data_IF_000449993455
#
_entry.id   IF_000449993455
#
_cell.length_a   1.000
_cell.length_b   1.000
_cell.length_c   1.000
_cell.angle_alpha   90.00
_cell.angle_beta   90.00
_cell.angle_gamma   90.00
#
_symmetry.space_group_name_H-M   'P 1'
#
loop_
_entity.id
_entity.type
_entity.pdbx_description
1 polymer ?
#
# COMPACT_ATOMS: atom_id res chain seq x y z
N UNK A 1 -22.19 -7.78 -13.92
CA UNK A 1 -22.93 -8.18 -13.08
C UNK A 1 -22.59 -8.52 -12.08
N UNK A 2 -22.07 -9.01 -11.72
CA UNK A 2 -21.59 -10.29 -10.22
C UNK A 2 -20.03 -9.49 -10.14
N UNK A 3 -19.06 -8.97 -10.74
CA UNK A 3 -18.18 -7.74 -10.36
C UNK A 3 -18.87 -6.18 -9.60
N UNK A 4 -20.36 -6.32 -10.51
CA UNK A 4 -20.48 -4.65 -9.49
C UNK A 4 -21.44 -5.00 -8.29
N UNK A 5 -21.71 -6.28 -7.85
CA UNK A 5 -22.21 -6.93 -6.83
C UNK A 5 -20.73 -6.75 -5.38
N UNK A 6 -19.53 -7.53 -6.07
CA UNK A 6 -18.43 -8.02 -5.15
C UNK A 6 -17.71 -6.09 -5.59
N UNK A 7 -17.83 -5.44 -5.80
CA UNK A 7 -17.39 -4.05 -5.88
C UNK A 7 -18.76 -3.21 -4.56
N UNK A 8 -19.63 -3.54 -4.86
CA UNK A 8 -20.98 -2.65 -3.97
C UNK A 8 -20.65 -3.40 -2.27
N UNK A 9 -20.49 -4.76 -2.35
CA UNK A 9 -20.72 -5.67 -1.36
C UNK A 9 -19.72 -5.31 -0.25
N UNK A 10 -18.22 -5.72 -0.81
CA UNK A 10 -16.82 -5.63 -0.67
C UNK A 10 -16.74 -4.33 -0.01
N UNK A 11 -17.28 -2.76 -0.64
CA UNK A 11 -16.85 -1.53 -0.26
C UNK A 11 -17.65 -1.00 0.66
N UNK A 12 -18.85 -1.51 0.87
CA UNK A 12 -19.98 -1.81 2.32
C UNK A 12 -19.58 -2.16 3.58
N UNK A 13 -18.86 -3.48 3.53
CA UNK A 13 -18.17 -4.19 4.22
C UNK A 13 -16.74 -3.41 4.95
N UNK A 14 -15.95 -2.77 4.21
CA UNK A 14 -14.92 -2.39 3.98
C UNK A 14 -15.04 -1.05 4.77
N UNK A 15 -15.88 -0.28 4.45
CA UNK A 15 -16.13 1.28 5.26
C UNK A 15 -16.87 0.81 6.39
N UNK A 16 -17.92 -0.43 6.23
CA UNK A 16 -18.22 -0.05 7.84
C UNK A 16 -17.60 -0.73 8.87
N UNK A 17 -17.17 -1.76 8.52
CA UNK A 17 -16.52 -2.49 9.81
C UNK A 17 -15.39 -1.12 10.09
N UNK A 18 -14.31 -0.54 9.48
CA UNK A 18 -14.10 0.25 9.42
C UNK A 18 -14.00 1.51 10.21
N UNK A 19 -15.39 2.10 9.85
CA UNK A 19 -15.53 3.23 10.77
C UNK A 19 -16.45 3.06 11.84
N UNK A 20 -17.36 2.03 12.11
CA UNK A 20 -17.85 1.57 13.17
C UNK A 20 -16.05 0.81 13.99
N UNK A 21 -15.80 0.64 13.86
CA UNK A 21 -14.38 0.39 14.79
C UNK A 21 -13.51 1.64 15.20
N UNK A 22 -13.85 2.53 14.55
CA UNK A 22 -12.89 4.11 14.81
C UNK A 22 -14.25 4.53 15.81
N UNK A 23 -15.62 4.58 15.07
CA UNK A 23 -16.29 5.37 16.55
C UNK A 23 -16.45 4.51 17.49
N UNK A 24 -16.07 2.97 17.40
CA UNK A 24 -16.13 2.64 18.81
C UNK A 24 -15.12 2.86 19.63
N UNK A 25 -13.78 2.99 19.08
CA UNK A 25 -12.89 3.58 19.80
C UNK A 25 -13.11 4.99 20.75
N UNK A 26 -13.62 6.03 19.79
CA UNK A 26 -14.37 7.41 20.69
C UNK A 26 -15.17 6.97 21.53
N UNK A 27 -16.27 5.76 21.64
CA UNK A 27 -17.70 5.51 22.16
C UNK A 27 -16.83 4.82 23.57
N UNK A 28 -15.56 3.75 23.42
CA UNK A 28 -15.38 3.16 24.39
C UNK A 28 -14.78 4.07 25.89
N UNK A 29 -13.73 4.90 24.83
CA UNK A 29 -13.06 5.65 25.95
C UNK A 29 -13.74 6.57 26.65
N UNK A 30 -15.05 7.59 25.65
CA UNK A 30 -15.56 8.55 26.45
C UNK A 30 -16.49 7.84 27.98
N UNK A 31 -17.25 6.87 27.12
CA UNK A 31 -17.81 6.03 28.28
C UNK A 31 -16.95 6.00 29.87
N UNK A 32 -15.88 5.57 29.96
CA UNK A 32 -15.12 5.16 30.64
C UNK A 32 -14.16 6.68 31.47
N UNK A 33 -14.10 7.53 29.99
CA UNK A 33 -14.13 9.49 30.97
C UNK A 33 -15.35 9.58 31.75
N UNK A 34 -16.43 8.38 31.55
CA UNK A 34 -17.33 9.52 32.52
C UNK A 34 -18.30 10.32 31.50
N UNK A 35 -18.20 10.36 30.34
CA UNK A 35 -19.21 11.03 29.13
C UNK A 35 -20.23 10.33 28.74
N UNK A 36 -21.20 11.17 28.96
CA UNK A 36 -22.31 10.54 28.61
C UNK A 36 -22.78 10.31 26.93
N UNK A 37 -22.51 9.06 26.84
CA UNK A 37 -23.03 8.97 25.11
C UNK A 37 -24.21 9.06 24.50
N UNK A 38 -24.83 10.32 23.73
CA UNK A 38 -26.57 10.32 23.78
C UNK A 38 -26.31 9.30 22.15
N UNK A 39 -26.27 8.86 21.51
CA UNK A 39 -25.70 8.30 20.33
C UNK A 39 -24.70 8.18 19.19
N UNK A 40 -24.99 6.90 19.22
CA UNK A 40 -23.80 5.81 18.58
C UNK A 40 -24.35 5.57 16.97
N UNK A 41 -23.78 6.04 16.08
CA UNK A 41 -24.34 5.96 14.99
C UNK A 41 -23.55 5.07 13.77
N UNK A 42 -23.96 4.07 12.96
CA UNK A 42 -23.34 3.62 11.93
C UNK A 42 -24.05 3.85 10.75
N UNK A 43 -23.31 4.60 10.14
CA UNK A 43 -23.84 5.25 8.49
C UNK A 43 -24.81 6.55 9.29
N UNK A 44 -24.98 7.62 8.14
CA UNK A 44 -25.57 8.73 8.36
C UNK A 44 -27.54 8.50 7.54
N UNK A 45 -27.80 9.35 7.45
CA UNK A 45 -29.60 9.70 7.25
C UNK A 45 -30.37 9.24 7.83
N UNK A 46 -31.63 8.27 7.22
CA UNK A 46 -32.55 7.81 7.95
C UNK A 46 -32.06 6.43 8.96
N UNK A 47 -32.68 6.29 9.93
CA UNK A 47 -32.84 5.35 10.81
C UNK A 47 -32.98 4.19 10.68
N UNK A 48 -32.71 2.77 10.24
CA UNK A 48 -32.79 1.48 9.68
C UNK A 48 -33.33 0.82 10.94
N UNK A 49 -32.43 0.73 11.70
CA UNK A 49 -32.40 0.22 13.01
C UNK A 49 -31.73 0.79 13.76
N UNK A 50 -32.73 0.91 15.22
CA UNK A 50 -32.24 2.02 16.54
C UNK A 50 -32.98 0.70 17.60
N UNK A 51 -31.60 1.13 18.83
CA UNK A 51 -32.40 0.18 20.01
C UNK A 51 -31.42 1.33 21.05
N UNK A 52 -31.54 0.77 22.19
CA UNK A 52 -30.99 1.80 23.67
C UNK A 52 -30.43 0.93 24.87
N UNK A 53 -29.29 1.49 25.24
CA UNK A 53 -28.57 0.58 26.47
C UNK A 53 -29.41 1.32 27.50
N UNK A 54 -28.88 1.04 28.50
CA UNK A 54 -29.32 0.84 29.76
C UNK A 54 -28.92 1.89 31.12
N UNK A 55 -27.53 2.77 29.76
CA UNK A 55 -27.23 4.21 30.00
C UNK A 55 -28.02 5.18 29.28
N UNK A 56 -29.31 4.76 28.47
CA UNK A 56 -29.55 5.42 27.53
C UNK A 56 -29.08 5.88 26.15
N UNK A 57 -28.05 5.09 25.94
CA UNK A 57 -27.34 5.48 24.70
C UNK A 57 -28.53 5.07 23.52
N UNK A 58 -28.71 5.89 22.37
CA UNK A 58 -29.17 5.44 21.93
C UNK A 58 -28.03 5.12 20.36
N UNK A 59 -28.11 3.13 19.71
CA UNK A 59 -27.76 3.09 18.81
C UNK A 59 -28.83 2.60 17.67
N UNK A 60 -27.65 3.33 16.65
CA UNK A 60 -28.48 3.39 15.31
C UNK A 60 -27.87 2.63 13.74
N UNK A 61 -28.18 1.95 13.34
CA UNK A 61 -27.82 1.31 11.77
C UNK A 61 -28.66 2.24 11.12
N UNK A 62 -27.89 3.46 10.28
CA UNK A 62 -28.40 4.47 9.56
C UNK A 62 -28.58 3.63 7.84
N UNK A 63 -29.49 4.54 7.12
CA UNK A 63 -29.41 3.66 5.41
C UNK A 63 -28.23 4.27 4.66
N UNK A 64 -26.98 5.09 5.08
CA UNK A 64 -26.13 5.66 4.12
C UNK A 64 -25.08 5.24 4.64
N UNK A 65 -24.19 3.75 4.51
CA UNK A 65 -23.16 3.70 5.19
C UNK A 65 -21.49 3.86 5.19
N UNK A 66 -21.81 5.11 4.71
CA UNK A 66 -20.58 5.85 4.22
C UNK A 66 -20.48 7.13 5.41
N UNK A 67 -19.90 5.85 6.77
CA UNK A 67 -19.55 6.51 7.58
C UNK A 67 -20.15 6.63 9.21
N UNK A 68 -20.14 6.83 10.26
CA UNK A 68 -20.91 6.96 11.49
C UNK A 68 -20.47 8.36 12.60
N UNK A 69 -20.98 8.59 13.43
CA UNK A 69 -20.51 9.06 14.53
C UNK A 69 -21.06 8.58 15.62
N UNK A 70 -20.32 9.46 17.04
CA UNK A 70 -20.95 9.18 17.90
C UNK A 70 -20.88 10.46 18.93
N UNK A 71 -22.25 10.53 18.93
CA UNK A 71 -23.09 12.20 19.71
C UNK A 71 -22.32 12.13 21.26
N UNK A 72 -21.87 12.70 21.99
CA UNK A 72 -21.43 13.13 23.26
C UNK A 72 -22.22 14.36 23.70
N UNK A 73 -22.57 14.06 25.05
CA UNK A 73 -23.27 15.27 25.70
C UNK A 73 -22.16 16.30 26.16
N UNK A 74 -22.85 17.34 25.20
CA UNK A 74 -21.44 19.31 25.06
C UNK A 74 -22.80 19.78 25.75
N UNK A 75 -22.48 21.03 26.27
CA UNK A 75 -22.89 21.79 26.58
C UNK A 75 -23.20 23.36 25.60
N UNK A 76 -22.04 23.22 24.60
CA UNK A 76 -22.15 23.33 23.75
C UNK A 76 -23.21 23.36 22.01
N UNK A 77 -23.67 22.11 22.41
CA UNK A 77 -24.25 21.55 21.34
C UNK A 77 -25.76 21.55 21.49
N UNK A 78 -26.42 21.96 22.57
CA UNK A 78 -27.69 21.92 23.22
C UNK A 78 -27.44 22.55 25.22
N UNK A 79 -29.13 22.11 25.25
CA UNK A 79 -29.58 22.22 27.05
C UNK A 79 -29.30 21.51 27.40
N UNK A 80 -27.75 21.33 28.75
CA UNK A 80 -27.47 19.81 29.27
C UNK A 80 -28.10 20.16 30.64
N UNK A 81 -28.98 19.62 30.98
CA UNK A 81 -29.36 18.86 32.76
C UNK A 81 -28.49 19.12 33.51
N UNK A 82 -28.62 20.21 35.08
CA UNK A 82 -27.42 20.29 35.85
C UNK A 82 -26.77 18.95 36.36
N UNK A 83 -27.93 18.37 36.45
CA UNK A 83 -27.62 16.59 37.02
C UNK A 83 -26.12 16.18 36.09
N UNK A 84 -26.66 16.08 34.95
CA UNK A 84 -25.45 15.44 33.78
C UNK A 84 -24.31 16.33 33.08
N UNK A 85 -24.41 17.88 33.79
CA UNK A 85 -23.06 18.44 33.38
C UNK A 85 -22.11 17.75 33.84
N UNK A 86 -21.57 17.10 34.66
CA UNK A 86 -20.25 16.70 34.85
C UNK A 86 -20.15 15.46 33.91
N UNK A 87 -20.96 15.00 33.08
CA UNK A 87 -20.91 13.85 32.17
C UNK A 87 -20.80 15.02 30.79
N UNK A 88 -20.99 15.57 30.78
CA UNK A 88 -20.43 16.69 29.48
C UNK A 88 -18.66 17.04 29.19
N UNK A 89 -18.74 16.74 27.77
CA UNK A 89 -17.36 16.01 27.25
C UNK A 89 -16.88 17.70 27.31
N UNK A 90 -17.09 18.62 27.32
CA UNK A 90 -16.57 19.80 27.21
C UNK A 90 -16.32 20.57 28.67
N UNK A 91 -16.63 19.69 30.16
CA UNK A 91 -16.31 19.80 31.13
C UNK A 91 -15.01 18.86 31.85
N UNK A 92 -14.63 17.75 30.70
CA UNK A 92 -13.81 16.81 31.16
C UNK A 92 -12.23 17.48 31.30
N UNK A 93 -11.47 16.66 31.79
CA UNK A 93 -9.55 17.17 31.78
C UNK A 93 -9.67 17.31 30.55
N UNK A 94 -8.26 18.46 30.11
CA UNK A 94 -7.72 17.77 28.26
C UNK A 94 -7.66 16.68 28.23
N UNK A 95 -6.53 15.63 29.35
CA UNK A 95 -6.28 14.58 28.61
C UNK A 95 -7.29 13.89 28.60
N UNK A 96 -8.20 13.87 29.63
CA UNK A 96 -9.49 13.43 29.08
C UNK A 96 -9.94 13.18 27.55
N UNK A 97 -10.16 14.55 27.43
CA UNK A 97 -10.54 15.02 25.59
C UNK A 97 -9.54 14.19 24.78
N UNK A 98 -8.18 14.20 25.03
CA UNK A 98 -7.06 14.08 24.36
C UNK A 98 -7.47 12.56 24.28
N UNK A 99 -7.72 11.36 24.99
CA UNK A 99 -7.81 10.24 25.72
C UNK A 99 -9.19 9.95 24.42
N UNK A 100 -9.78 10.48 24.50
CA UNK A 100 -10.93 10.40 23.72
C UNK A 100 -10.83 10.18 22.02
N UNK A 101 -10.74 11.63 21.67
CA UNK A 101 -10.28 12.05 20.33
C UNK A 101 -9.09 11.17 19.86
N UNK A 102 -7.83 10.76 20.51
CA UNK A 102 -6.88 9.45 20.05
C UNK A 102 -7.19 8.14 20.12
N UNK A 103 -8.28 8.11 20.50
CA UNK A 103 -9.13 6.26 20.56
C UNK A 103 -9.87 6.02 19.54
N UNK A 104 -9.93 7.01 18.74
CA UNK A 104 -10.70 6.25 17.27
C UNK A 104 -9.44 6.25 16.42
N UNK A 105 -8.60 6.77 15.85
CA UNK A 105 -7.25 6.43 15.28
C UNK A 105 -6.54 5.35 15.93
N UNK A 106 -6.62 5.34 17.01
CA UNK A 106 -5.68 4.22 17.61
C UNK A 106 -6.90 3.13 17.46
N UNK A 107 -8.13 2.72 17.78
CA UNK A 107 -8.69 1.50 17.46
C UNK A 107 -8.81 1.28 16.08
N UNK A 108 -8.16 2.18 15.28
CA UNK A 108 -8.03 1.58 13.30
C UNK A 108 -6.72 1.05 13.84
N UNK A 109 -5.43 2.00 14.32
CA UNK A 109 -4.27 0.81 14.01
C UNK A 109 -4.45 -0.44 14.75
N UNK A 110 -5.26 -1.07 16.10
CA UNK A 110 -5.02 -1.99 16.67
C UNK A 110 -6.15 -2.92 15.63
N UNK A 111 -6.97 -2.81 15.08
CA UNK A 111 -7.88 -3.27 13.97
C UNK A 111 -6.97 -4.21 13.28
N UNK A 112 -5.85 -2.74 12.09
CA UNK A 112 -4.95 -2.95 11.15
C UNK A 112 -4.22 -4.68 12.31
N UNK A 113 -3.28 -3.65 12.95
CA UNK A 113 -2.49 -5.19 13.75
C UNK A 113 -3.14 -6.31 14.05
N UNK A 114 -4.88 -6.41 14.18
CA UNK A 114 -5.33 -7.85 14.31
C UNK A 114 -5.58 -8.34 13.20
N UNK A 115 -5.54 -7.55 11.82
CA UNK A 115 -5.71 -8.23 10.62
C UNK A 115 -4.50 -9.11 10.04
N UNK A 116 -3.31 -7.80 10.33
CA UNK A 116 -1.92 -8.45 9.35
C UNK A 116 -1.45 -9.67 11.09
N UNK A 117 -2.19 -9.76 12.08
CA UNK A 117 -2.09 -10.89 12.61
C UNK A 117 -2.63 -12.02 12.35
N UNK A 118 -3.68 -12.06 12.14
CA UNK A 118 -4.64 -13.12 11.05
C UNK A 118 -3.48 -13.12 9.93
N UNK A 119 -3.48 -12.53 9.24
CA UNK A 119 -2.90 -12.84 7.91
C UNK A 119 -1.64 -13.42 7.83
N UNK A 120 -0.29 -12.98 9.01
CA UNK A 120 0.75 -13.63 9.61
C UNK A 120 0.69 -15.48 9.84
N UNK A 121 -0.40 -15.36 10.39
CA UNK A 121 -0.74 -16.93 10.74
C UNK A 121 -1.65 -18.18 9.62
N UNK A 122 -2.37 -17.07 8.50
CA UNK A 122 -2.75 -17.96 7.58
C UNK A 122 -1.69 -18.05 6.55
N UNK A 123 -0.56 -17.52 6.63
CA UNK A 123 0.39 -17.67 5.75
C UNK A 123 0.24 -17.03 4.39
N UNK A 124 1.61 -16.88 4.01
CA UNK A 124 1.57 -16.32 2.44
C UNK A 124 2.55 -17.01 1.36
N UNK A 125 2.33 -17.30 0.62
CA UNK A 125 3.17 -17.74 -0.71
C UNK A 125 4.35 -16.50 -0.80
N UNK A 126 5.67 -16.89 -0.88
CA UNK A 126 6.40 -15.89 -1.16
C UNK A 126 7.66 -16.83 -1.83
N UNK A 127 7.92 -15.90 -3.15
CA UNK A 127 8.98 -16.51 -3.76
C UNK A 127 9.89 -16.75 -3.24
N UNK A 128 10.87 -17.61 -3.37
CA UNK A 128 12.26 -17.79 -2.69
C UNK A 128 13.37 -16.77 -3.15
N UNK A 129 14.08 -16.27 -2.88
CA UNK A 129 15.03 -15.38 -3.09
C UNK A 129 17.03 -16.09 -3.73
N UNK A 130 15.74 -16.68 -5.40
CA UNK A 130 17.34 -17.71 -5.64
C UNK A 130 17.46 -16.49 -6.92
N UNK A 131 19.02 -16.65 -7.28
CA UNK A 131 19.77 -16.04 -8.31
C UNK A 131 19.55 -16.39 -9.37
N UNK A 132 18.95 -15.54 -10.51
CA UNK A 132 18.99 -16.14 -11.59
C UNK A 132 19.95 -16.05 -12.68
N UNK A 133 20.76 -14.98 -12.41
CA UNK A 133 22.30 -14.14 -13.20
C UNK A 133 22.82 -13.48 -12.29
N UNK A 134 24.14 -13.79 -12.65
CA UNK A 134 25.45 -12.57 -12.11
C UNK A 134 25.48 -12.23 -12.63
N UNK A 135 26.20 -10.70 -12.48
CA UNK A 135 26.39 -9.72 -13.21
C UNK A 135 27.86 -10.00 -13.57
N UNK A 136 28.69 -10.09 -14.66
CA UNK A 136 30.13 -9.83 -14.80
C UNK A 136 30.76 -8.72 -14.34
N UNK A 137 31.72 -8.93 -13.71
CA UNK A 137 32.62 -7.85 -13.00
C UNK A 137 31.88 -7.66 -11.46
N UNK A 138 30.62 -7.62 -11.36
CA UNK A 138 29.59 -7.46 -10.12
C UNK A 138 30.62 -7.69 -8.66
N UNK A 139 29.86 -6.97 -8.03
CA UNK A 139 30.63 -7.40 -6.34
C UNK A 139 29.77 -8.99 -6.06
N UNK A 140 28.82 -9.72 -6.67
CA UNK A 140 28.52 -10.76 -6.40
C UNK A 140 28.97 -11.69 -6.96
N UNK A 141 29.79 -11.52 -8.66
CA UNK A 141 30.77 -12.54 -8.77
C UNK A 141 32.36 -12.49 -8.50
N UNK A 142 32.75 -11.43 -7.95
CA UNK A 142 33.70 -11.51 -6.85
C UNK A 142 33.51 -12.11 -5.59
N UNK A 143 32.45 -11.92 -5.13
CA UNK A 143 32.05 -12.59 -3.83
C UNK A 143 31.54 -14.25 -4.37
N UNK A 144 31.91 -14.60 -5.77
CA UNK A 144 31.69 -16.22 -5.91
C UNK A 144 30.24 -16.54 -6.12
N UNK A 145 28.94 -15.66 -5.97
CA UNK A 145 27.90 -16.02 -6.20
C UNK A 145 27.80 -16.85 -7.67
N UNK A 146 26.78 -17.65 -7.99
CA UNK A 146 26.12 -18.01 -8.80
C UNK A 146 24.62 -18.55 -8.99
N UNK A 147 24.15 -18.77 -10.25
CA UNK A 147 22.85 -18.81 -10.62
C UNK A 147 22.51 -20.10 -10.33
N UNK A 148 21.34 -20.47 -9.42
CA UNK A 148 20.80 -21.22 -8.66
C UNK A 148 20.32 -21.33 -7.11
N UNK A 149 22.02 -20.82 -6.70
CA UNK A 149 21.72 -19.88 -5.33
C UNK A 149 20.35 -19.49 -4.79
N UNK A 150 20.56 -20.00 -3.69
CA UNK A 150 18.87 -19.32 -2.68
C UNK A 150 19.47 -18.55 -1.60
N UNK A 151 19.81 -17.31 -1.02
CA UNK A 151 19.84 -16.30 -0.18
C UNK A 151 19.02 -16.61 1.10
N UNK A 152 19.48 -17.61 2.07
CA UNK A 152 18.83 -17.73 2.73
C UNK A 152 18.71 -16.78 4.34
N UNK A 153 19.85 -16.32 4.31
CA UNK A 153 19.86 -15.20 5.35
C UNK A 153 20.92 -14.01 4.82
N UNK A 154 20.91 -13.02 5.17
CA UNK A 154 21.60 -11.58 4.97
C UNK A 154 21.71 -10.83 6.34
N UNK A 155 23.44 -10.96 6.41
CA UNK A 155 23.84 -10.73 7.98
C UNK A 155 23.66 -11.53 9.39
N UNK A 156 23.37 -12.71 8.78
CA UNK A 156 22.46 -13.37 9.86
C UNK A 156 21.08 -13.46 10.44
N UNK A 157 20.35 -12.74 9.58
CA UNK A 157 19.17 -12.62 9.49
C UNK A 157 18.36 -13.46 8.50
N UNK A 158 17.34 -14.19 8.86
CA UNK A 158 16.97 -15.22 7.75
C UNK A 158 15.83 -14.65 6.85
N UNK A 159 15.93 -15.10 5.52
CA UNK A 159 15.19 -14.39 4.46
C UNK A 159 14.67 -15.09 3.88
N UNK A 160 13.15 -15.05 3.94
CA UNK A 160 12.16 -16.00 3.22
C UNK A 160 11.51 -15.73 2.00
N UNK A 161 12.38 -14.58 1.68
CA UNK A 161 11.87 -13.71 0.00
C UNK A 161 12.66 -12.55 -0.36
N UNK A 162 12.57 -12.18 -1.41
CA UNK A 162 13.00 -11.09 -1.96
C UNK A 162 13.16 -10.00 -1.33
N UNK A 163 11.59 -9.79 -0.86
CA UNK A 163 11.44 -8.67 0.03
C UNK A 163 12.56 -8.27 1.43
N UNK A 164 12.32 -9.77 1.85
CA UNK A 164 13.25 -9.66 3.27
C UNK A 164 14.59 -9.29 3.00
N UNK A 165 15.44 -9.97 1.77
CA UNK A 165 16.68 -9.95 1.33
C UNK A 165 16.95 -7.99 1.07
N UNK A 166 16.11 -7.35 0.45
CA UNK A 166 16.03 -5.96 -0.32
C UNK A 166 16.11 -5.28 1.26
N UNK A 167 14.94 -5.69 2.40
CA UNK A 167 15.05 -5.34 3.67
C UNK A 167 16.32 -4.97 4.38
N UNK A 168 16.81 -5.98 4.49
CA UNK A 168 18.45 -6.05 4.93
C UNK A 168 19.67 -5.77 4.26
N UNK A 169 19.48 -5.50 2.67
CA UNK A 169 20.84 -4.63 2.25
C UNK A 169 20.28 -3.25 2.11
N UNK A 170 19.04 -2.53 2.45
CA UNK A 170 18.79 -1.17 2.18
C UNK A 170 19.16 -0.61 3.69
N UNK A 171 18.98 -1.34 4.71
CA UNK A 171 19.93 -1.09 5.86
C UNK A 171 21.44 -0.97 6.20
N UNK A 172 22.19 -1.38 5.35
CA UNK A 172 23.58 -1.02 4.88
C UNK A 172 23.61 -0.29 3.94
N UNK A 173 22.89 0.71 3.47
CA UNK A 173 23.24 1.48 2.48
C UNK A 173 24.39 2.97 2.53
N UNK A 174 24.95 3.03 2.00
CA UNK A 174 26.24 4.26 2.66
C UNK A 174 27.37 3.66 3.30
N UNK A 175 27.06 2.34 3.80
CA UNK A 175 28.04 1.74 4.42
C UNK A 175 29.52 1.15 3.83
N UNK A 176 30.72 0.96 4.47
CA UNK A 176 31.41 0.36 3.71
C UNK A 176 31.75 -0.50 5.04
N UNK A 177 32.16 -1.56 4.13
CA UNK A 177 32.33 -2.93 4.93
C UNK A 177 31.95 -4.66 4.54
N UNK A 178 31.55 -5.57 5.17
CA UNK A 178 31.08 -7.16 4.77
C UNK A 178 29.66 -7.31 4.95
N UNK A 179 28.98 -7.83 3.95
CA UNK A 179 27.67 -8.39 3.90
C UNK A 179 28.02 -9.94 3.88
N UNK A 180 27.69 -10.05 5.07
CA UNK A 180 27.67 -11.70 5.35
C UNK A 180 26.33 -13.01 4.18
N UNK A 181 26.33 -12.66 3.28
CA UNK A 181 25.74 -14.27 2.93
C UNK A 181 25.50 -15.34 3.24
N UNK A 182 24.53 -16.11 3.19
CA UNK A 182 24.39 -17.51 3.44
C UNK A 182 23.50 -17.89 2.58
N UNK A 183 23.78 -18.61 1.74
CA UNK A 183 23.52 -19.35 0.21
C UNK A 183 23.03 -21.14 0.48
N UNK A 184 22.53 -21.06 -0.16
CA UNK A 184 22.21 -22.61 -0.08
C UNK A 184 21.62 -22.87 -1.89
N UNK A 185 22.85 -23.92 -2.21
CA UNK A 185 22.93 -24.49 -3.78
C UNK A 185 21.52 -25.48 -4.07
N UNK A 186 20.87 -25.39 -5.42
CA UNK A 186 19.86 -26.15 -5.85
C UNK A 186 20.10 -27.52 -5.26
N UNK A 187 19.05 -28.17 -4.59
CA UNK A 187 19.23 -29.64 -4.04
C UNK A 187 19.76 -29.90 -2.49
N UNK A 188 20.69 -29.12 -2.36
CA UNK A 188 21.87 -29.01 -1.19
C UNK A 188 20.69 -28.52 0.14
N UNK A 189 21.03 -29.26 1.27
CA UNK A 189 20.66 -28.81 2.31
C UNK A 189 21.60 -28.01 3.27
N UNK A 190 22.86 -27.81 2.69
CA UNK A 190 24.14 -27.34 3.81
C UNK A 190 24.05 -26.01 2.99
N UNK A 191 24.11 -24.88 3.84
CA UNK A 191 23.89 -23.32 3.56
C UNK A 191 25.63 -23.15 3.83
N UNK A 192 26.17 -22.27 2.71
CA UNK A 192 27.61 -21.84 2.39
C UNK A 192 27.56 -20.39 2.75
N UNK A 193 28.58 -19.93 3.47
CA UNK A 193 28.38 -18.46 3.49
C UNK A 193 29.48 -17.67 2.47
N UNK A 194 29.13 -16.95 2.33
CA UNK A 194 30.15 -15.52 1.24
C UNK A 194 29.60 -14.42 1.70
N UNK A 195 30.79 -13.66 1.47
CA UNK A 195 31.03 -12.03 2.13
C UNK A 195 31.25 -11.42 0.81
N UNK A 196 30.03 -10.49 0.71
CA UNK A 196 30.92 -9.28 -0.01
C UNK A 196 31.17 -8.15 0.28
N UNK A 197 31.94 -7.22 -0.04
CA UNK A 197 32.97 -6.62 -0.04
C UNK A 197 32.21 -4.96 -0.80
N UNK A 198 31.97 -4.18 0.32
CA UNK A 198 31.59 -2.68 0.05
C UNK A 198 32.42 -1.68 0.29
N UNK A 199 32.53 -1.21 -0.40
CA UNK A 199 33.05 0.04 -0.48
C UNK A 199 32.57 1.41 -1.01
N UNK A 200 32.02 1.89 -0.35
CA UNK A 200 31.02 3.33 0.42
C UNK A 200 29.39 3.27 -1.18
N UNK A 201 29.01 1.84 -0.84
CA UNK A 201 28.20 1.48 -1.82
C UNK A 201 27.11 2.11 -1.25
N UNK A 202 26.68 2.65 -2.88
CA UNK A 202 25.33 3.19 -2.88
C UNK A 202 24.88 4.57 -2.38
N UNK A 203 26.27 5.04 -1.38
CA UNK A 203 26.20 6.79 -1.02
C UNK A 203 25.89 7.57 -2.28
N UNK A 204 24.67 8.21 -1.56
CA UNK A 204 24.71 9.63 -2.54
C UNK A 204 23.86 8.83 -4.22
N UNK A 205 24.07 8.21 -4.44
CA UNK A 205 23.54 6.76 -5.54
C UNK A 205 22.20 7.57 -6.00
N UNK A 206 21.79 7.67 -7.01
CA UNK A 206 20.25 7.70 -8.10
C UNK A 206 19.42 7.08 -8.02
N UNK A 207 20.68 5.53 -8.14
CA UNK A 207 19.85 3.98 -8.53
C UNK A 207 19.59 3.58 -6.89
N UNK A 208 18.41 3.43 -6.46
CA UNK A 208 18.16 2.84 -5.43
C UNK A 208 17.53 0.84 -5.75
N UNK A 209 18.35 0.07 -6.55
CA UNK A 209 17.93 -0.87 -6.00
C UNK A 209 19.41 -1.66 -5.87
N UNK A 210 19.45 -2.19 -4.06
CA UNK A 210 20.55 -2.46 -3.49
C UNK A 210 20.89 -3.56 -4.31
N UNK A 211 19.43 -4.71 -5.42
CA UNK A 211 20.25 -5.96 -5.29
C UNK A 211 20.46 -5.93 -6.42
N UNK A 212 20.33 -4.89 -7.34
CA UNK A 212 21.09 -4.71 -9.14
C UNK A 212 21.97 -4.18 -8.69
N UNK A 213 22.47 -3.30 -7.65
CA UNK A 213 24.05 -2.52 -7.62
C UNK A 213 24.73 -3.89 -7.31
N UNK A 214 24.26 -4.90 -6.55
CA UNK A 214 25.37 -6.02 -5.93
C UNK A 214 25.66 -6.53 -7.69
N UNK A 215 25.02 -6.50 -8.36
CA UNK A 215 25.12 -7.07 -10.25
C UNK A 215 24.16 -8.68 -9.67
N UNK A 216 23.32 -8.86 -8.82
CA UNK A 216 22.19 -10.05 -8.59
C UNK A 216 21.52 -9.60 -9.31
N UNK A 217 20.87 -10.97 -10.07
CA UNK A 217 19.61 -10.21 -10.97
C UNK A 217 18.60 -11.63 -10.47
N UNK A 218 17.40 -11.29 -10.14
CA UNK A 218 16.50 -12.33 -9.32
C UNK A 218 16.29 -13.54 -10.68
N UNK A 219 16.12 -14.77 -9.96
CA UNK A 219 15.62 -15.76 -10.99
C UNK A 219 14.15 -15.39 -11.49
N UNK A 220 13.63 -15.83 -12.85
CA UNK A 220 12.47 -15.25 -12.88
C UNK A 220 12.34 -16.39 -14.11
N UNK A 221 10.73 -17.20 -14.22
CA UNK A 221 10.39 -18.00 -15.08
C UNK A 221 10.83 -17.63 -16.96
N UNK A 222 11.32 -18.48 -16.97
CA UNK A 222 11.77 -18.24 -18.74
C UNK A 222 10.20 -17.64 -19.53
N UNK A 223 10.52 -16.78 -19.80
CA UNK A 223 8.93 -15.98 -20.73
C UNK A 223 9.65 -16.35 -21.86
N UNK A 224 8.65 -17.20 -22.87
CA UNK A 224 9.07 -16.78 -24.65
C UNK A 224 8.22 -15.77 -25.09
N UNK A 225 9.38 -15.19 -25.73
CA UNK A 225 8.40 -13.67 -26.55
C UNK A 225 7.40 -14.14 -27.53
N UNK A 226 6.55 -14.07 -27.02
CA UNK A 226 5.16 -14.72 -27.97
C UNK A 226 4.37 -13.79 -27.45
N UNK A 227 3.57 -13.02 -28.57
CA UNK A 227 2.43 -11.76 -27.86
C UNK A 227 1.13 -12.78 -27.68
N UNK A 228 0.70 -12.21 -26.58
CA UNK A 228 -0.41 -12.59 -25.95
C UNK A 228 -1.63 -12.00 -25.49
N UNK A 229 -1.11 -10.39 -25.53
CA UNK A 229 -1.63 -9.17 -25.60
C UNK A 229 -1.49 -7.84 -26.81
N UNK A 230 -2.22 -7.44 -27.36
CA UNK A 230 -2.16 -6.19 -28.02
C UNK A 230 -3.20 -5.02 -27.91
N UNK A 231 -2.48 -3.80 -27.11
CA UNK A 231 -2.89 -2.99 -27.03
C UNK A 231 -4.09 -2.24 -28.74
N UNK A 232 -4.92 -2.38 -28.40
CA UNK A 232 -5.65 -1.77 -29.95
C UNK A 232 -5.37 -0.26 -30.48
N UNK A 233 -4.87 1.07 -29.21
CA UNK A 233 -4.06 2.08 -29.84
C UNK A 233 -2.77 1.66 -29.92
N UNK A 234 -2.15 0.84 -29.65
CA UNK A 234 -1.05 1.24 -29.63
C UNK A 234 0.53 0.25 -30.64
N UNK A 235 1.85 0.82 -30.88
CA UNK A 235 2.83 0.53 -31.95
C UNK A 235 2.60 -0.95 -32.25
N UNK A 236 2.51 -1.61 -31.98
CA UNK A 236 2.59 -3.16 -32.11
C UNK A 236 1.21 -3.71 -33.25
N UNK A 237 -0.68 -3.03 -32.56
CA UNK A 237 -1.18 -2.74 -33.77
C UNK A 237 -0.92 -2.03 -35.24
N UNK A 238 -0.40 -0.93 -34.93
CA UNK A 238 -0.59 -0.08 -36.17
C UNK A 238 0.68 -0.78 -37.03
N UNK A 239 1.56 -1.33 -36.05
CA UNK A 239 2.85 -2.12 -37.25
C UNK A 239 2.51 -3.79 -37.51
N UNK A 240 1.12 -4.28 -37.33
CA UNK A 240 0.41 -5.47 -37.74
C UNK A 240 0.65 -6.67 -37.34
N UNK A 241 1.51 -6.27 -36.01
CA UNK A 241 1.56 -7.82 -35.03
C UNK A 241 0.07 -8.46 -34.61
N UNK A 242 0.21 -9.57 -34.25
CA UNK A 242 -1.17 -10.19 -34.01
C UNK A 242 -0.73 -10.90 -32.63
N UNK A 243 -1.72 -10.79 -31.94
CA UNK A 243 -1.60 -12.12 -30.62
C UNK A 243 -1.24 -13.62 -31.82
N UNK A 244 -0.11 -14.19 -30.82
CA UNK A 244 0.42 -15.68 -31.44
C UNK A 244 1.57 -15.43 -32.13
N UNK A 245 2.23 -14.09 -32.13
CA UNK A 245 3.19 -13.70 -33.19
C UNK A 245 4.18 -14.15 -32.49
N UNK A 246 6.04 -14.83 -32.60
CA UNK A 246 7.20 -14.83 -31.68
C UNK A 246 7.57 -14.02 -32.04
N UNK A 247 8.43 -13.18 -31.26
CA UNK A 247 9.45 -12.42 -31.52
C UNK A 247 10.65 -12.83 -31.70
N UNK A 248 11.67 -12.93 -32.79
CA UNK A 248 12.72 -13.34 -32.61
C UNK A 248 14.13 -12.88 -32.71
N UNK A 249 13.83 -11.13 -32.93
CA UNK A 249 15.13 -10.42 -32.82
C UNK A 249 14.65 -8.98 -33.05
N UNK A 250 15.23 -8.04 -32.66
CA UNK A 250 14.98 -6.80 -33.26
C UNK A 250 16.19 -6.30 -32.98
N UNK A 251 16.03 -5.50 -33.94
CA UNK A 251 17.64 -4.76 -34.94
C UNK A 251 18.74 -6.14 -35.19
N UNK A 252 18.37 -6.87 -35.38
CA UNK A 252 19.26 -8.25 -35.72
C UNK A 252 19.77 -9.32 -34.73
N UNK A 253 19.48 -8.18 -33.52
CA UNK A 253 19.76 -9.05 -32.22
C UNK A 253 18.81 -9.76 -31.79
N UNK A 254 19.04 -11.27 -31.22
CA UNK A 254 18.32 -11.84 -30.99
C UNK A 254 17.43 -11.51 -29.58
N UNK A 255 16.27 -12.18 -29.33
CA UNK A 255 14.86 -12.34 -28.38
C UNK A 255 15.15 -13.58 -28.15
N UNK A 256 15.28 -14.11 -27.01
CA UNK A 256 14.88 -15.38 -26.38
C UNK A 256 13.99 -15.42 -24.99
N UNK A 257 13.95 -14.10 -24.36
CA UNK A 257 13.15 -13.75 -23.77
C UNK A 257 12.58 -12.47 -23.31
N UNK A 258 11.38 -12.55 -22.94
CA UNK A 258 10.08 -11.11 -22.94
C UNK A 258 10.86 -10.53 -22.29
N UNK A 259 11.89 -10.61 -21.37
CA UNK A 259 11.92 -9.41 -20.53
C UNK A 259 13.36 -8.60 -21.54
N UNK A 260 13.98 -9.31 -22.24
CA UNK A 260 14.55 -8.62 -23.43
C UNK A 260 14.33 -8.18 -24.27
N UNK A 261 12.80 -8.36 -24.69
CA UNK A 261 11.92 -7.45 -25.62
C UNK A 261 11.81 -5.60 -24.64
N UNK A 262 10.93 -6.28 -23.01
CA UNK A 262 10.84 -4.68 -22.63
C UNK A 262 11.88 -3.92 -22.32
N UNK A 263 13.19 -4.66 -21.87
CA UNK A 263 14.60 -3.69 -21.86
C UNK A 263 14.96 -2.66 -23.20
N UNK A 264 14.97 -3.72 -24.23
CA UNK A 264 15.33 -2.90 -25.48
C UNK A 264 14.30 -1.86 -25.72
N UNK A 265 12.69 -2.05 -25.42
CA UNK A 265 12.09 -1.41 -25.74
C UNK A 265 11.80 0.02 -24.98
N UNK A 266 12.21 -0.49 -23.51
CA UNK A 266 12.08 0.75 -22.22
C UNK A 266 12.67 1.96 -22.96
N UNK A 267 14.38 1.21 -23.36
CA UNK A 267 15.66 2.04 -24.03
C UNK A 267 15.32 3.00 -24.86
N UNK A 268 14.46 2.86 -25.69
CA UNK A 268 14.24 3.70 -27.39
C UNK A 268 13.16 4.00 -27.40
N UNK A 269 12.86 5.25 -26.55
CA UNK A 269 11.24 6.29 -26.81
C UNK A 269 11.42 6.79 -28.30
N UNK A 270 10.10 6.59 -28.84
CA UNK A 270 9.98 6.97 -30.38
C UNK A 270 10.89 6.63 -31.82
N UNK A 271 11.37 5.46 -31.17
CA UNK A 271 12.80 4.82 -32.25
C UNK A 271 12.10 3.79 -33.28
N UNK A 272 11.87 3.53 -34.26
CA UNK A 272 11.80 2.89 -35.29
C UNK A 272 12.87 1.69 -35.34
N UNK A 273 11.90 0.61 -35.16
CA UNK A 273 12.80 -0.65 -34.76
C UNK A 273 12.56 -1.80 -36.32
N UNK A 274 12.97 -2.57 -36.36
CA UNK A 274 12.78 -3.82 -37.21
C UNK A 274 12.37 -4.59 -36.01
N UNK A 275 11.57 -5.38 -36.31
CA UNK A 275 11.36 -6.87 -35.43
C UNK A 275 11.21 -7.75 -36.54
N UNK A 276 11.86 -8.84 -36.31
CA UNK A 276 11.54 -10.35 -36.82
C UNK A 276 10.95 -10.98 -36.07
N UNK A 277 10.18 -11.47 -36.70
CA UNK A 277 8.55 -12.45 -35.76
C UNK A 277 8.61 -13.74 -36.90
N UNK A 278 7.96 -14.63 -36.07
CA UNK A 278 7.92 -15.69 -36.43
C UNK A 278 5.89 -15.78 -36.42
N UNK A 279 5.65 -15.71 -37.27
CA UNK A 279 3.85 -16.09 -37.30
C UNK A 279 3.40 -17.24 -38.18
N UNK A 280 3.07 -18.72 -37.97
CA UNK A 280 2.43 -19.83 -38.90
C UNK A 280 3.74 -20.41 -39.12
N UNK A 281 5.16 -20.67 -38.23
CA UNK A 281 6.05 -20.60 -38.87
C UNK A 281 6.84 -20.04 -39.79
N UNK A 282 6.11 -19.23 -40.61
CA UNK A 282 7.30 -18.26 -41.06
C UNK A 282 7.80 -17.13 -40.76
N UNK A 283 8.81 -16.95 -41.01
CA UNK A 283 9.52 -15.33 -40.33
C UNK A 283 9.40 -14.42 -41.36
N UNK A 284 9.22 -13.18 -40.92
CA UNK A 284 8.82 -11.77 -41.59
C UNK A 284 9.50 -10.95 -40.12
N UNK A 285 10.25 -9.81 -41.48
CA UNK A 285 10.49 -8.23 -40.76
C UNK A 285 9.37 -7.75 -40.75
N UNK A 286 9.38 -6.97 -39.68
CA UNK A 286 8.03 -5.75 -39.55
C UNK A 286 8.50 -4.98 -38.64
N UNK A 287 8.88 -3.23 -39.58
CA UNK A 287 9.22 -2.28 -39.22
C UNK A 287 7.67 -1.89 -38.09
N UNK A 288 8.47 -1.07 -36.91
CA UNK A 288 7.36 -0.81 -35.88
C UNK A 288 8.39 0.78 -35.49
N UNK A 289 7.66 1.53 -35.45
CA UNK A 289 8.04 2.95 -34.75
C UNK A 289 7.53 2.86 -33.05
N UNK A 290 8.20 2.48 -32.22
CA UNK A 290 7.96 2.79 -31.12
C UNK A 290 7.34 4.24 -30.21
N UNK A 291 6.15 4.31 -29.35
CA UNK A 291 5.90 5.25 -28.75
C UNK A 291 6.51 5.78 -27.58
N UNK A 292 6.77 6.85 -27.12
CA UNK A 292 7.05 7.45 -25.91
C UNK A 292 5.72 7.16 -24.74
N UNK A 293 6.23 6.25 -23.26
CA UNK A 293 5.37 6.36 -22.51
C UNK A 293 5.59 6.68 -21.07
N UNK A 294 5.22 7.76 -20.40
CA UNK A 294 5.95 8.82 -19.30
C UNK A 294 6.27 10.10 -19.49
N UNK A 295 6.29 10.54 -18.77
CA UNK A 295 6.95 12.45 -18.83
C UNK A 295 8.06 12.69 -18.38
N UNK A 296 8.54 13.54 -19.36
CA UNK A 296 10.33 14.33 -18.76
C UNK A 296 11.09 12.80 -19.03
N UNK A 297 12.26 12.91 -17.97
CA UNK A 297 13.44 11.95 -18.33
C UNK A 297 13.14 10.78 -17.79
N UNK A 298 11.85 10.27 -17.38
CA UNK A 298 10.98 9.37 -17.41
C UNK A 298 10.45 8.40 -18.41
N UNK A 299 9.96 8.86 -19.56
CA UNK A 299 9.88 8.62 -20.71
C UNK A 299 10.74 6.99 -20.91
N UNK A 300 9.63 6.41 -21.49
CA UNK A 300 9.96 5.44 -21.68
C UNK A 300 9.46 4.72 -22.84
N UNK A 301 9.96 4.06 -23.53
CA UNK A 301 9.64 3.36 -25.52
C UNK A 301 8.05 1.99 -24.97
N UNK A 302 7.62 2.14 -25.70
CA UNK A 302 6.62 1.85 -25.72
C UNK A 302 6.02 0.49 -27.09
N UNK A 303 5.89 -0.61 -26.58
CA UNK A 303 5.28 -1.42 -28.08
C UNK A 303 3.85 -1.40 -27.84
N UNK A 304 3.39 -1.14 -26.71
CA UNK A 304 1.85 -2.03 -26.76
C UNK A 304 1.38 -3.17 -26.96
N UNK A 305 2.66 -4.11 -26.03
CA UNK A 305 2.10 -5.89 -26.65
C UNK A 305 2.52 -6.19 -25.02
N UNK A 306 1.82 -7.19 -25.14
CA UNK A 306 2.04 -8.51 -23.87
C UNK A 306 2.38 -9.75 -23.48
N UNK A 307 3.12 -10.11 -23.07
CA UNK A 307 3.19 -11.86 -23.07
C UNK A 307 2.02 -12.32 -21.77
N UNK A 308 2.03 -13.11 -22.13
CA UNK A 308 0.59 -14.09 -20.93
C UNK A 308 1.53 -14.14 -20.07
N UNK A 309 1.06 -14.10 -18.69
CA UNK A 309 1.40 -14.57 -17.72
C UNK A 309 1.98 -16.05 -17.27
N UNK A 310 3.09 -16.35 -16.71
CA UNK A 310 3.05 -17.24 -16.54
C UNK A 310 3.23 -18.15 -14.98
N UNK A 311 2.38 -19.17 -14.49
CA UNK A 311 2.88 -19.33 -12.84
C UNK A 311 4.15 -19.49 -12.44
N UNK A 312 4.19 -19.25 -11.20
CA UNK A 312 5.53 -19.32 -10.78
C UNK A 312 5.81 -20.91 -10.52
N UNK A 313 6.60 -21.89 -10.26
CA UNK A 313 6.89 -23.17 -10.53
C UNK A 313 6.72 -23.24 -8.98
N UNK A 314 6.13 -24.31 -8.30
CA UNK A 314 6.06 -24.62 -7.01
C UNK A 314 7.19 -24.78 -6.06
N UNK A 315 8.13 -25.10 -6.94
CA UNK A 315 9.50 -25.42 -5.71
C UNK A 315 10.02 -24.21 -6.21
N UNK A 316 9.77 -22.63 -6.92
CA UNK A 316 10.02 -21.66 -6.02
C UNK A 316 9.37 -20.81 -5.46
N UNK A 317 7.91 -21.57 -5.27
CA UNK A 317 6.96 -20.80 -3.76
C UNK A 317 7.88 -21.32 -2.43
N UNK A 318 7.03 -20.80 -1.25
CA UNK A 318 7.62 -20.93 -0.38
C UNK A 318 6.45 -19.91 0.49
N UNK A 319 5.63 -21.04 1.41
CA UNK A 319 4.60 -20.88 2.35
C UNK A 319 5.63 -20.41 3.64
N UNK A 320 4.82 -19.11 4.07
CA UNK A 320 5.35 -18.86 5.09
C UNK A 320 4.64 -18.14 5.92
N UNK A 321 4.25 -19.04 6.96
CA UNK A 321 3.42 -18.95 8.31
C UNK A 321 4.13 -18.81 9.81
N UNK A 322 3.58 -17.92 10.89
CA UNK A 322 3.84 -17.20 11.82
C UNK A 322 2.95 -18.58 12.95
N UNK A 323 3.57 -18.82 14.27
CA UNK A 323 2.63 -19.25 15.42
C UNK A 323 1.69 -17.74 15.82
N UNK A 324 0.77 -17.87 17.21
CA UNK A 324 0.27 -16.70 16.64
C UNK A 324 1.00 -15.53 17.82
N UNK A 325 2.05 -15.70 18.32
CA UNK A 325 2.59 -15.07 19.14
C UNK A 325 3.90 -13.98 18.40
N UNK A 326 4.42 -15.02 17.40
CA UNK A 326 5.36 -14.65 16.35
C UNK A 326 4.55 -13.76 15.24
N UNK A 327 2.96 -13.45 14.43
CA UNK A 327 2.38 -13.48 14.13
C UNK A 327 1.81 -12.18 14.47
N UNK A 328 1.68 -12.02 15.63
CA UNK A 328 1.35 -10.60 16.23
C UNK A 328 2.50 -9.73 16.38
N UNK A 329 3.55 -9.90 16.78
CA UNK A 329 4.69 -8.94 16.38
C UNK A 329 5.29 -8.83 15.17
N UNK A 330 4.71 -9.75 13.88
CA UNK A 330 4.43 -9.24 12.11
C UNK A 330 3.67 -8.57 12.19
N UNK A 331 2.01 -8.25 13.34
CA UNK A 331 1.34 -7.12 12.57
C UNK A 331 1.60 -6.45 13.05
N UNK A 332 2.09 -5.87 14.43
CA UNK A 332 2.58 -4.72 15.28
C UNK A 332 3.53 -3.77 13.77
N UNK A 333 4.53 -4.72 13.58
CA UNK A 333 5.67 -4.21 12.40
C UNK A 333 5.50 -4.42 11.11
N UNK A 334 4.06 -4.64 10.56
CA UNK A 334 3.53 -4.14 8.69
C UNK A 334 2.51 -3.17 9.78
N UNK A 335 2.40 -2.82 10.49
CA UNK A 335 1.16 -1.81 11.12
C UNK A 335 2.31 -0.41 10.79
N UNK A 336 3.29 -0.81 11.59
CA UNK A 336 4.30 0.28 11.93
C UNK A 336 4.97 0.77 10.34
N UNK A 337 5.25 0.08 9.91
CA UNK A 337 6.31 0.00 8.27
C UNK A 337 5.17 0.52 7.39
N UNK A 338 3.93 0.80 7.57
CA UNK A 338 2.87 0.85 6.62
C UNK A 338 2.62 1.80 7.08
N UNK A 339 2.15 2.46 8.19
CA UNK A 339 1.60 3.80 8.92
C UNK A 339 3.32 5.22 8.82
N UNK A 340 4.59 4.20 8.44
CA UNK A 340 5.59 5.00 8.51
C UNK A 340 5.55 5.25 6.76
N UNK A 341 5.24 4.67 5.87
CA UNK A 341 5.20 4.61 4.49
C UNK A 341 3.96 5.74 4.09
N UNK A 342 3.11 5.62 4.77
CA UNK A 342 1.75 6.39 4.44
C UNK A 342 2.24 7.76 4.94
N UNK A 343 3.22 7.61 5.92
CA UNK A 343 3.47 9.12 6.55
C UNK A 343 4.23 9.81 5.45
N UNK A 344 5.50 9.12 5.08
CA UNK A 344 6.53 9.61 3.90
C UNK A 344 5.85 9.50 2.89
N UNK A 345 4.87 9.03 2.19
CA UNK A 345 3.65 9.12 1.13
C UNK A 345 2.77 10.76 0.74
N UNK A 346 2.50 10.78 2.30
CA UNK A 346 1.57 12.34 2.26
C UNK A 346 2.57 13.25 2.44
N UNK A 347 4.13 13.71 3.07
CA UNK A 347 5.07 14.25 2.67
C UNK A 347 5.62 14.72 1.79
N UNK A 348 5.75 13.29 0.52
CA UNK A 348 6.27 13.70 -0.84
C UNK A 348 4.94 14.27 -1.57
N UNK A 349 3.50 13.88 -1.35
CA UNK A 349 2.75 14.40 -2.12
C UNK A 349 2.60 15.87 -2.08
N UNK A 350 2.42 16.58 -0.33
CA UNK A 350 2.91 17.75 -0.34
C UNK A 350 3.80 18.50 -0.83
N UNK A 351 5.51 18.20 -0.79
CA UNK A 351 6.67 18.94 -1.41
C UNK A 351 6.27 18.41 -2.94
N UNK A 352 5.77 18.22 -3.47
CA UNK A 352 5.38 17.82 -4.99
C UNK A 352 6.18 17.07 -5.67
N UNK A 353 7.12 15.96 -4.60
CA UNK A 353 8.01 14.86 -5.16
C UNK A 353 7.20 13.82 -5.68
N UNK A 354 5.76 13.84 -5.25
CA UNK A 354 4.85 12.43 -5.87
C UNK A 354 3.75 12.99 -6.03
N UNK A 355 3.27 12.53 -7.33
CA UNK A 355 2.20 13.11 -7.65
C UNK A 355 0.50 12.71 -6.91
N UNK A 356 0.36 13.45 -7.15
CA UNK A 356 -0.81 13.85 -6.52
C UNK A 356 -2.24 13.10 -7.26
N UNK A 357 -2.21 12.40 -8.65
CA UNK A 357 -2.74 11.65 -9.25
C UNK A 357 -3.00 10.35 -8.17
N UNK A 358 -1.64 10.13 -7.29
CA UNK A 358 -1.60 8.71 -6.76
C UNK A 358 -3.13 8.79 -5.38
N UNK A 359 -3.23 9.75 -5.00
CA UNK A 359 -4.35 9.88 -4.28
C UNK A 359 -5.44 8.72 -4.89
N UNK A 360 -5.96 7.98 -4.16
CA UNK A 360 -7.20 6.72 -4.34
C UNK A 360 -8.54 7.61 -4.10
N UNK A 361 -9.59 7.85 -4.85
CA UNK A 361 -10.76 8.12 -4.62
C UNK A 361 -11.90 7.23 -3.88
N UNK A 362 -13.30 7.71 -3.89
CA UNK A 362 -14.16 6.86 -3.54
C UNK A 362 -14.18 5.23 -4.39
N UNK A 363 -14.00 6.18 -5.69
CA UNK A 363 -14.15 5.07 -7.03
C UNK A 363 -13.37 3.83 -6.69
N UNK A 364 -12.13 4.56 -6.88
CA UNK A 364 -10.97 3.97 -6.47
C UNK A 364 -10.76 2.65 -5.79
N UNK A 365 -11.23 3.66 -4.48
CA UNK A 365 -11.08 2.09 -3.46
C UNK A 365 -12.43 1.47 -3.57
N UNK A 366 -13.57 1.27 -3.90
CA UNK A 366 -14.59 0.73 -4.35
C UNK A 366 -14.26 -0.42 -5.21
N UNK A 367 -13.59 -0.33 -6.44
CA UNK A 367 -13.18 -1.15 -7.16
C UNK A 367 -11.96 -2.12 -6.86
N UNK A 368 -10.97 -1.84 -5.91
CA UNK A 368 -10.09 -2.10 -4.91
C UNK A 368 -10.78 -3.18 -4.05
N UNK A 369 -11.65 -3.11 -3.35
CA UNK A 369 -12.82 -3.82 -2.38
C UNK A 369 -13.17 -4.76 -3.02
N UNK A 370 -13.66 -4.51 -4.44
CA UNK A 370 -14.05 -5.55 -5.23
C UNK A 370 -13.24 -6.34 -5.64
N UNK A 371 -12.24 -5.89 -6.45
CA UNK A 371 -10.98 -6.66 -6.92
C UNK A 371 -10.46 -7.54 -5.84
N UNK A 372 -10.11 -7.29 -4.45
CA UNK A 372 -9.46 -7.81 -3.34
C UNK A 372 -10.68 -9.05 -2.85
N UNK A 373 -11.96 -8.78 -2.36
CA UNK A 373 -12.86 -9.43 -2.57
C UNK A 373 -13.13 -10.94 -3.58
N UNK A 374 -12.97 -10.31 -4.64
CA UNK A 374 -13.00 -11.74 -5.80
C UNK A 374 -11.88 -12.47 -5.69
N UNK A 375 -10.68 -11.96 -5.52
CA UNK A 375 -9.51 -12.60 -5.36
C UNK A 375 -9.12 -13.86 -3.93
N UNK A 376 -9.26 -13.29 -2.93
CA UNK A 376 -9.88 -13.98 -2.21
C UNK A 376 -10.11 -13.00 -0.45
N UNK A 377 -10.34 -14.20 0.65
CA UNK A 377 -9.98 -13.63 2.17
C UNK A 377 -9.00 -12.87 2.50
N UNK A 378 -7.66 -13.44 1.74
CA UNK A 378 -6.11 -12.91 2.55
C UNK A 378 -5.83 -11.25 1.38
N UNK A 379 -6.51 -11.36 0.40
CA UNK A 379 -6.27 -9.75 -0.27
C UNK A 379 -7.34 -9.33 0.47
N UNK A 380 -8.47 -9.48 0.51
CA UNK A 380 -9.55 -8.43 1.48
C UNK A 380 -8.98 -8.26 2.76
N UNK A 381 -8.55 -8.82 3.82
CA UNK A 381 -8.03 -8.50 5.13
C UNK A 381 -6.71 -7.66 4.67
N UNK A 382 -6.18 -7.80 3.74
CA UNK A 382 -4.96 -7.09 3.60
C UNK A 382 -5.04 -5.66 3.25
N UNK A 383 -5.97 -5.61 1.84
CA UNK A 383 -6.96 -4.10 2.07
C UNK A 383 -7.40 -3.63 3.03
N UNK A 384 -8.24 -4.20 3.89
CA UNK A 384 -8.61 -3.45 4.90
C UNK A 384 -7.40 -2.98 6.16
N UNK A 385 -6.63 -3.99 6.43
CA UNK A 385 -5.52 -3.70 7.34
C UNK A 385 -5.22 -2.00 6.62
N UNK A 386 -4.43 -2.30 5.45
CA UNK A 386 -3.80 -1.37 4.56
C UNK A 386 -5.30 0.71 4.47
N UNK A 387 -6.09 0.30 4.64
CA UNK A 387 -7.39 1.16 5.04
C UNK A 387 -7.25 1.64 6.32
N UNK A 388 -7.57 0.72 6.94
CA UNK A 388 -7.46 1.24 8.71
C UNK A 388 -6.45 1.80 8.98
N UNK A 389 -5.28 1.50 8.41
CA UNK A 389 -3.76 2.13 8.53
C UNK A 389 -4.03 3.65 7.97
N UNK A 390 -4.89 3.58 6.64
CA UNK A 390 -4.69 5.09 6.43
C UNK A 390 -5.26 6.03 6.42
N UNK A 391 -6.94 5.20 7.22
CA UNK A 391 -7.81 6.18 8.22
C UNK A 391 -7.38 6.52 9.39
N UNK A 392 -6.65 6.07 10.04
CA UNK A 392 -5.55 5.97 11.62
C UNK A 392 -4.63 7.37 10.97
N UNK A 393 -4.08 7.55 10.13
CA UNK A 393 -2.46 8.23 10.15
C UNK A 393 -3.39 9.13 9.37
N UNK A 394 -4.22 9.59 8.29
CA UNK A 394 -4.98 10.74 8.25
C UNK A 394 -5.99 11.17 9.60
N UNK A 395 -6.68 10.49 10.45
CA UNK A 395 -7.57 11.14 11.06
C UNK A 395 -6.59 11.91 11.79
N UNK A 396 -5.03 11.27 12.80
CA UNK A 396 -4.19 12.02 12.97
C UNK A 396 -3.55 12.93 12.77
N UNK A 397 -3.50 13.22 11.44
CA UNK A 397 -3.36 14.45 10.95
C UNK A 397 -3.59 16.20 11.55
N UNK A 398 -2.79 17.38 11.82
CA UNK A 398 -3.18 18.36 12.31
C UNK A 398 -4.05 19.39 11.17
N UNK A 399 -5.08 18.31 10.53
CA UNK A 399 -6.05 19.10 10.03
C UNK A 399 -7.48 19.58 10.80
N UNK A 400 -7.77 20.31 10.86
CA UNK A 400 -8.96 20.69 11.78
C UNK A 400 -10.58 20.06 10.98
N UNK A 401 -11.39 19.57 11.59
CA UNK A 401 -12.75 18.57 11.52
C UNK A 401 -11.88 16.97 11.75
N UNK A 402 -10.72 16.98 11.40
CA UNK A 402 -9.97 15.80 11.91
C UNK A 402 -9.85 15.99 13.03
N UNK A 403 -10.09 14.09 13.75
CA UNK A 403 -9.37 13.99 15.36
C UNK A 403 -8.26 15.15 15.81
N UNK A 404 -7.22 14.97 14.97
CA UNK A 404 -5.80 15.15 14.87
C UNK A 404 -5.77 16.49 14.82
N UNK A 405 -6.82 17.83 14.53
CA UNK A 405 -7.09 18.90 14.76
C UNK A 405 -7.38 18.81 15.92
N UNK A 406 -8.33 18.23 16.44
CA UNK A 406 -9.17 18.80 17.98
C UNK A 406 -7.87 18.24 18.92
N UNK A 407 -7.17 17.49 18.65
CA UNK A 407 -5.79 16.85 19.34
C UNK A 407 -4.80 18.24 19.30
N UNK A 408 -4.78 18.57 18.03
CA UNK A 408 -4.04 20.30 18.13
C UNK A 408 -4.60 21.17 18.87
N UNK A 409 -5.81 21.50 19.20
CA UNK A 409 -6.51 22.37 19.61
C UNK A 409 -6.47 22.07 21.24
N UNK A 410 -6.25 20.88 21.46
CA UNK A 410 -6.03 20.73 22.86
C UNK A 410 -4.82 20.41 23.54
N UNK A 411 -4.20 19.98 22.66
CA UNK A 411 -2.26 20.41 23.64
C UNK A 411 -1.95 21.69 23.31
N UNK A 412 -2.65 22.48 22.43
CA UNK A 412 -2.67 24.20 22.62
C UNK A 412 -3.09 24.62 23.65
N UNK A 413 -4.27 23.77 24.18
CA UNK A 413 -4.94 24.25 25.40
C UNK A 413 -4.05 23.72 26.85
N UNK A 414 -3.89 22.40 26.26
CA UNK A 414 -2.55 22.05 27.52
C UNK A 414 -1.38 23.09 28.12
N UNK A 415 -0.63 23.26 26.94
CA UNK A 415 0.31 24.41 26.87
C UNK A 415 0.19 25.50 27.07
N UNK A 416 -0.99 26.25 27.20
CA UNK A 416 -1.42 27.71 27.29
C UNK A 416 -2.33 27.53 28.92
N UNK A 417 -2.76 26.80 29.38
CA UNK A 417 -3.53 26.32 30.52
C UNK A 417 -5.20 27.08 30.07
N UNK A 418 -5.25 27.51 28.96
CA UNK A 418 -6.33 27.95 28.97
C UNK A 418 -7.00 27.62 27.05
N UNK A 419 -8.30 27.64 26.61
CA UNK A 419 -9.00 27.12 25.54
C UNK A 419 -8.53 28.01 24.69
N UNK A 420 -8.58 27.63 23.20
CA UNK A 420 -8.61 28.49 22.40
C UNK A 420 -9.76 29.55 21.99
N UNK A 421 -9.99 30.20 21.85
CA UNK A 421 -11.40 31.16 21.34
C UNK A 421 -12.06 30.45 20.02
N UNK A 422 -13.35 30.65 20.30
CA UNK A 422 -14.63 29.83 19.37
C UNK A 422 -13.96 30.66 18.19
N UNK A 423 -13.69 31.94 17.86
CA UNK A 423 -13.25 31.76 16.48
C UNK A 423 -12.12 31.79 15.89
N UNK A 424 -11.28 31.63 16.61
CA UNK A 424 -9.87 30.54 16.43
C UNK A 424 -10.38 29.06 15.61
N UNK A 425 -11.14 28.50 16.46
CA UNK A 425 -11.92 27.08 16.69
C UNK A 425 -12.43 27.34 14.78
N UNK A 426 -13.48 28.27 14.86
CA UNK A 426 -14.03 28.25 14.02
C UNK A 426 -13.34 28.63 12.65
N UNK A 427 -12.20 29.59 12.65
CA UNK A 427 -11.73 29.80 11.53
C UNK A 427 -10.31 28.55 10.64
N UNK A 428 -10.43 27.99 11.88
CA UNK A 428 -9.80 26.48 11.87
C UNK A 428 -10.37 25.62 10.93
N UNK A 429 -11.59 25.06 11.58
CA UNK A 429 -12.47 24.27 11.16
C UNK A 429 -12.70 24.26 9.43
N UNK A 430 -13.48 26.07 9.21
CA UNK A 430 -13.42 26.31 7.80
C UNK A 430 -12.59 26.00 7.10
N UNK A 431 -11.13 26.49 7.82
CA UNK A 431 -9.98 25.91 6.81
C UNK A 431 -9.93 24.63 6.46
N UNK A 432 -10.47 23.50 7.73
CA UNK A 432 -9.90 22.27 7.32
C UNK A 432 -11.22 21.56 6.31
N UNK A 433 -12.65 21.73 6.72
CA UNK A 433 -13.33 21.75 5.97
C UNK A 433 -13.31 21.87 4.82
N UNK A 434 -12.50 22.94 3.82
CA UNK A 434 -12.09 23.52 3.02
C UNK A 434 -11.25 22.79 2.14
N UNK A 435 -10.15 22.50 2.97
CA UNK A 435 -8.91 21.37 2.39
C UNK A 435 -9.43 20.17 2.50
N UNK A 436 -10.20 19.24 3.27
CA UNK A 436 -10.39 17.73 2.99
C UNK A 436 -11.59 17.96 1.56
N UNK A 437 -12.51 19.06 1.66
CA UNK A 437 -13.26 18.73 0.30
C UNK A 437 -12.49 19.14 -0.94
N UNK A 438 -11.48 20.16 -0.82
CA UNK A 438 -10.78 19.80 -1.96
C UNK A 438 -10.12 19.04 -2.62
N UNK A 439 -9.03 17.96 -1.38
CA UNK A 439 -8.75 16.81 -1.44
C UNK A 439 -9.61 16.14 -2.06
N UNK A 440 -10.77 16.37 -1.37
CA UNK A 440 -12.20 14.91 -1.79
C UNK A 440 -12.46 15.10 -3.39
N UNK A 441 -12.62 16.49 -3.82
CA UNK A 441 -12.87 16.61 -4.99
C UNK A 441 -11.33 16.44 -6.33
N UNK A 442 -10.67 16.58 -5.74
CA UNK A 442 -9.36 16.43 -6.33
C UNK A 442 -9.03 14.73 -7.34
N UNK A 443 -8.84 14.27 -5.72
CA UNK A 443 -9.12 12.38 -5.51
C UNK A 443 -10.27 11.98 -6.83
N UNK A 444 -11.48 12.46 -6.65
CA UNK A 444 -12.88 12.59 -7.26
C UNK A 444 -12.15 12.68 -9.14
N UNK A 445 -11.96 13.89 -9.19
CA UNK A 445 -11.22 14.19 -10.59
C UNK A 445 -10.57 12.73 -11.10
N UNK A 446 -9.36 12.99 -9.90
CA UNK A 446 -8.09 11.45 -10.59
C UNK A 446 -9.11 10.31 -10.89
N UNK A 447 -10.62 9.81 -10.10
CA UNK A 447 -10.87 8.53 -10.04
C UNK A 447 -11.48 8.73 -11.81
N UNK A 448 -12.48 10.17 -12.06
CA UNK A 448 -12.80 10.22 -13.27
C UNK A 448 -12.30 10.12 -14.18
N UNK A 449 -11.06 10.51 -14.05
CA UNK A 449 -9.74 10.72 -15.42
C UNK A 449 -9.26 9.24 -15.35
N UNK A 450 -9.26 8.18 -14.92
CA UNK A 450 -8.80 6.68 -14.87
C UNK A 450 -9.74 6.02 -15.85
N UNK A 451 -10.88 6.49 -15.26
CA UNK A 451 -12.40 5.64 -16.35
C UNK A 451 -12.20 6.19 -17.54
#
# INVERSE_FOLDING_TARGET
MMSALYMILGTLIALGVLVTFHEFGHFWVARRCGVKVLRFSVGFGTPLLRWSDRQGTEYVVAAIPLGGYVKMLDEREGNVPPELAHQSFNRKTVGQRIAIVIAGPTANFLLAIAFFWVLAMMGSEQVRPVIGAVESGSIAQQAGLTAGQEIVAVDGEPTSGWAGVNLQLVRRLGESGTIALKLRDQGSTVDTSRELVLNDWLRGAEESDPIKSLGIRPWRPALLPVLAEIDPKGPAQSAGLKTGDRLISMDGQPLNEWQQVVGRVRERPEAKVSLRIERDGVQMDVPVTLSAKGEGKAAAGYLGAGVKAVDWPPEMLREVSYGPFAAMGEGIKRTWNMSVLTLDSLKKMLFGELSVKNLSGPITIAKVAGASAQSGIGDFLSFLAYLSISLGVLNLLPIPVLDGGHLLFYLIEWARGRPLSEKVQGWGAQIGISLVVGVMLLALVNDLGRL
#
